data_IF_842932303965
#
_entry.id   IF_842932303965
#
_cell.length_a   1.000
_cell.length_b   1.000
_cell.length_c   1.000
_cell.angle_alpha   90.00
_cell.angle_beta   90.00
_cell.angle_gamma   90.00
#
_symmetry.space_group_name_H-M   'P 1'
#
loop_
_entity.id
_entity.type
_entity.pdbx_description
1 polymer ?
#
# COMPACT_ATOMS: atom_id res chain seq x y z
N UNK A 1 -48.00 -36.28 -17.91
CA UNK A 1 -46.72 -35.93 -18.45
C UNK A 1 -47.17 -33.93 -17.36
N UNK A 2 -46.38 -33.59 -16.75
CA UNK A 2 -46.76 -32.06 -16.39
C UNK A 2 -46.52 -31.18 -16.66
N UNK A 3 -47.50 -30.22 -16.86
CA UNK A 3 -47.62 -28.77 -17.42
C UNK A 3 -47.11 -28.07 -16.12
N UNK A 4 -46.18 -26.65 -16.98
CA UNK A 4 -44.92 -25.94 -15.99
C UNK A 4 -46.36 -24.95 -15.47
N UNK A 5 -46.71 -24.44 -14.36
CA UNK A 5 -46.90 -23.13 -13.55
C UNK A 5 -46.51 -21.96 -13.66
N UNK A 6 -46.36 -20.55 -13.94
CA UNK A 6 -45.62 -19.87 -13.95
C UNK A 6 -45.18 -19.27 -12.89
N UNK A 7 -44.26 -19.26 -12.70
CA UNK A 7 -43.67 -18.17 -11.42
C UNK A 7 -43.04 -17.53 -11.70
N UNK A 8 -43.84 -16.35 -11.93
CA UNK A 8 -43.47 -15.29 -12.57
C UNK A 8 -43.92 -14.05 -12.18
N UNK A 9 -44.42 -13.64 -11.14
CA UNK A 9 -45.16 -12.12 -10.34
C UNK A 9 -44.18 -11.66 -9.36
N UNK A 10 -42.92 -11.82 -9.02
CA UNK A 10 -42.77 -10.66 -7.50
C UNK A 10 -41.35 -10.09 -8.06
N UNK A 11 -41.03 -9.84 -9.27
CA UNK A 11 -39.67 -9.24 -9.09
C UNK A 11 -39.70 -7.50 -9.55
N UNK A 12 -40.89 -6.94 -9.28
CA UNK A 12 -41.23 -5.23 -10.15
C UNK A 12 -41.17 -4.52 -9.33
N UNK A 13 -41.05 -4.69 -8.26
CA UNK A 13 -41.14 -3.70 -6.81
C UNK A 13 -39.98 -3.01 -5.98
N UNK A 14 -38.81 -3.09 -6.48
CA UNK A 14 -37.33 -3.26 -5.80
C UNK A 14 -36.87 -2.25 -6.15
N UNK A 15 -37.25 -1.62 -7.68
CA UNK A 15 -36.26 -0.89 -8.78
C UNK A 15 -36.69 0.16 -8.47
N UNK A 16 -37.78 0.91 -8.03
CA UNK A 16 -38.31 2.08 -8.15
C UNK A 16 -37.98 3.20 -6.62
N UNK A 17 -37.26 2.56 -5.97
CA UNK A 17 -36.94 3.46 -4.34
C UNK A 17 -35.06 3.51 -4.08
N UNK A 18 -33.89 3.15 -5.52
CA UNK A 18 -33.25 3.62 -5.55
C UNK A 18 -32.95 4.75 -6.53
N UNK A 19 -33.60 5.52 -6.53
CA UNK A 19 -33.29 6.70 -7.04
C UNK A 19 -31.72 7.13 -6.37
N UNK A 20 -30.68 7.48 -6.56
CA UNK A 20 -29.50 8.21 -6.18
C UNK A 20 -29.77 9.39 -6.35
N UNK A 21 -30.28 10.33 -5.51
CA UNK A 21 -30.11 11.48 -5.03
C UNK A 21 -28.75 11.72 -5.27
N UNK A 22 -28.04 11.73 -6.47
CA UNK A 22 -26.80 12.56 -6.80
C UNK A 22 -27.41 13.91 -6.60
N UNK A 23 -27.75 14.27 -5.45
CA UNK A 23 -27.11 16.02 -4.96
C UNK A 23 -25.57 15.34 -4.99
N UNK A 24 -25.17 15.91 -6.53
CA UNK A 24 -24.40 16.82 -6.71
C UNK A 24 -23.94 17.74 -5.19
N UNK A 25 -23.00 17.69 -4.64
CA UNK A 25 -22.70 18.20 -3.89
C UNK A 25 -21.64 18.72 -4.12
N UNK A 26 -21.74 19.34 -5.13
CA UNK A 26 -20.47 20.15 -5.88
C UNK A 26 -20.78 21.27 -6.69
N UNK A 27 -20.15 22.43 -6.56
CA UNK A 27 -20.78 23.47 -6.94
C UNK A 27 -21.14 24.18 -8.35
N UNK A 28 -22.42 24.07 -8.12
CA UNK A 28 -23.42 24.53 -9.46
C UNK A 28 -23.93 26.24 -9.27
N UNK A 29 -23.08 26.73 -8.36
CA UNK A 29 -23.58 28.15 -7.95
C UNK A 29 -23.18 29.12 -7.88
N UNK A 30 -23.05 30.38 -8.17
CA UNK A 30 -22.00 31.48 -8.67
C UNK A 30 -22.05 31.92 -6.97
N UNK A 31 -21.38 30.89 -5.76
CA UNK A 31 -21.20 31.56 -4.65
C UNK A 31 -19.68 30.49 -4.24
N UNK A 32 -19.23 31.09 -3.33
CA UNK A 32 -17.87 30.47 -2.84
C UNK A 32 -17.91 29.46 -1.95
N UNK A 33 -17.32 28.23 -2.80
CA UNK A 33 -17.56 26.79 -2.49
C UNK A 33 -17.05 26.61 -0.72
N UNK A 34 -17.57 25.95 -0.29
CA UNK A 34 -17.12 25.31 1.47
C UNK A 34 -15.49 24.64 1.08
N UNK A 35 -15.37 23.85 0.59
CA UNK A 35 -14.19 23.06 0.09
C UNK A 35 -13.04 23.86 -0.78
N UNK A 36 -13.44 24.70 -1.37
CA UNK A 36 -12.02 25.60 -1.84
C UNK A 36 -11.91 27.38 -1.79
N UNK A 37 -10.77 27.33 -1.32
CA UNK A 37 -10.29 28.54 -0.82
C UNK A 37 -10.72 29.27 -2.39
N UNK A 38 -11.02 30.81 -2.32
CA UNK A 38 -10.73 31.78 -2.78
C UNK A 38 -9.31 31.91 -3.70
N UNK A 39 -9.09 30.66 -4.45
CA UNK A 39 -8.02 30.89 -5.51
C UNK A 39 -8.37 31.65 -6.68
N UNK A 40 -6.77 31.70 -7.15
CA UNK A 40 -7.30 32.61 -9.03
C UNK A 40 -8.00 32.48 -9.85
N UNK A 41 -9.14 31.42 -9.46
CA UNK A 41 -9.95 30.71 -10.55
C UNK A 41 -11.68 31.20 -9.65
N UNK A 42 -11.89 31.88 -10.99
CA UNK A 42 -13.53 32.13 -10.58
C UNK A 42 -14.24 31.11 -11.00
N UNK A 43 -13.69 30.35 -12.00
CA UNK A 43 -14.95 29.10 -12.38
C UNK A 43 -14.38 27.49 -12.04
N UNK A 44 -15.05 26.26 -12.50
CA UNK A 44 -14.27 24.93 -12.02
C UNK A 44 -14.06 24.86 -13.85
N UNK A 45 -12.58 24.67 -13.85
CA UNK A 45 -11.69 24.99 -14.83
C UNK A 45 -11.77 22.95 -16.05
N UNK A 46 -12.33 22.56 -15.48
CA UNK A 46 -12.17 21.22 -15.85
C UNK A 46 -11.21 20.53 -16.00
N UNK A 47 -9.98 21.02 -15.33
CA UNK A 47 -8.52 20.69 -15.10
C UNK A 47 -8.29 19.29 -14.13
N UNK A 48 -7.68 18.79 -14.80
CA UNK A 48 -6.68 17.74 -13.53
C UNK A 48 -6.57 18.06 -12.05
N UNK A 49 -5.74 19.42 -12.07
CA UNK A 49 -5.20 19.75 -10.83
C UNK A 49 -5.85 21.67 -11.00
N UNK A 50 -6.39 22.06 -11.44
CA UNK A 50 -7.04 23.52 -11.85
C UNK A 50 -5.54 24.23 -12.37
N UNK A 51 -3.96 23.32 -12.83
CA UNK A 51 -3.67 24.22 -13.56
C UNK A 51 -3.71 24.38 -14.91
N UNK A 52 -3.34 25.34 -15.57
CA UNK A 52 -3.70 25.27 -17.11
C UNK A 52 -2.33 24.96 -17.49
N UNK A 53 -2.66 23.60 -18.54
CA UNK A 53 -2.18 22.62 -19.56
C UNK A 53 -0.39 23.97 -20.34
N UNK A 54 0.58 23.39 -19.76
CA UNK A 54 1.44 24.37 -20.48
C UNK A 54 1.50 24.19 -22.02
N UNK A 55 1.90 25.09 -22.49
CA UNK A 55 2.20 25.20 -24.33
C UNK A 55 2.95 24.03 -24.76
N UNK A 56 2.48 23.50 -25.66
CA UNK A 56 2.79 22.23 -26.19
C UNK A 56 4.38 21.89 -26.51
N UNK A 57 5.33 21.31 -25.89
CA UNK A 57 6.51 21.32 -26.01
C UNK A 57 7.73 21.69 -24.49
N UNK A 58 6.52 22.19 -23.64
CA UNK A 58 7.27 22.77 -22.37
C UNK A 58 6.80 21.84 -21.33
N UNK A 59 8.48 21.41 -20.67
CA UNK A 59 7.96 20.57 -19.29
C UNK A 59 7.87 21.41 -18.44
N UNK A 60 7.18 20.48 -16.58
CA UNK A 60 7.05 21.59 -16.07
C UNK A 60 8.21 21.34 -15.22
N UNK A 61 8.57 22.47 -14.80
CA UNK A 61 9.96 22.97 -13.77
C UNK A 61 9.45 22.71 -12.62
N UNK A 62 10.28 21.70 -12.20
CA UNK A 62 10.62 21.49 -10.99
C UNK A 62 10.41 22.43 -9.52
N UNK A 63 9.72 22.33 -8.47
CA UNK A 63 9.70 23.18 -7.45
C UNK A 63 10.86 22.93 -6.63
N UNK A 64 11.04 23.94 -5.47
CA UNK A 64 12.81 23.67 -4.96
C UNK A 64 12.14 22.66 -3.90
N UNK A 65 10.85 22.70 -3.15
CA UNK A 65 10.58 21.28 -2.36
C UNK A 65 10.35 20.01 -3.08
N UNK A 66 10.14 19.98 -3.94
CA UNK A 66 9.86 19.05 -4.87
C UNK A 66 11.55 17.55 -4.52
N UNK A 67 12.76 18.07 -5.10
CA UNK A 67 13.87 17.55 -4.62
C UNK A 67 14.40 17.03 -3.12
N UNK A 68 14.65 17.97 -1.82
CA UNK A 68 14.29 17.50 -1.01
C UNK A 68 12.99 16.38 -0.52
N UNK A 69 12.04 16.57 -0.97
CA UNK A 69 10.61 15.64 -0.75
C UNK A 69 11.20 14.13 -1.74
N UNK A 70 11.89 14.19 -2.63
CA UNK A 70 12.16 13.31 -3.22
C UNK A 70 13.10 12.26 -2.39
N UNK A 71 14.43 13.40 -2.01
CA UNK A 71 15.67 12.87 -1.29
C UNK A 71 15.19 11.94 -0.74
N UNK A 72 14.46 12.82 0.89
CA UNK A 72 13.93 11.89 1.57
C UNK A 72 13.12 10.75 1.87
N UNK A 73 11.97 10.73 0.54
CA UNK A 73 10.90 9.53 0.61
C UNK A 73 12.16 8.48 0.17
N UNK A 74 12.73 8.96 -1.00
CA UNK A 74 13.87 7.32 -1.47
C UNK A 74 15.07 7.05 -0.29
N UNK A 75 15.33 8.16 0.86
CA UNK A 75 16.14 7.83 1.80
C UNK A 75 15.32 6.64 2.55
N UNK A 76 14.33 6.96 2.98
CA UNK A 76 13.73 6.30 3.68
C UNK A 76 13.05 4.53 3.05
N UNK A 77 12.41 4.41 1.91
CA UNK A 77 12.52 3.44 0.95
C UNK A 77 13.46 2.40 1.04
N UNK A 78 15.10 3.24 0.66
CA UNK A 78 16.16 2.38 0.83
C UNK A 78 16.57 2.19 2.43
N UNK A 79 16.25 3.02 3.52
CA UNK A 79 16.55 2.54 4.73
C UNK A 79 15.84 1.31 4.89
N UNK A 80 14.43 1.22 4.58
CA UNK A 80 13.37 0.04 5.15
C UNK A 80 13.96 -1.05 3.98
N UNK A 81 13.91 -0.91 3.15
CA UNK A 81 14.33 -2.13 1.87
C UNK A 81 15.99 -2.15 2.20
N UNK A 82 17.08 -2.08 2.53
CA UNK A 82 18.11 -2.54 2.82
C UNK A 82 18.12 -3.15 4.39
N UNK A 83 17.77 -2.10 5.25
CA UNK A 83 17.62 -2.13 7.09
C UNK A 83 16.66 -3.75 7.33
N UNK A 84 15.80 -3.87 6.78
CA UNK A 84 14.94 -5.29 6.96
C UNK A 84 15.83 -6.24 6.24
N UNK A 85 16.38 -6.03 4.75
CA UNK A 85 17.37 -7.01 4.43
C UNK A 85 18.57 -7.48 5.56
N UNK A 86 19.23 -6.49 5.86
CA UNK A 86 19.95 -6.05 6.88
C UNK A 86 20.14 -7.11 8.41
N UNK A 87 18.94 -7.08 8.69
CA UNK A 87 18.35 -7.79 10.09
C UNK A 87 19.33 -8.96 9.84
N UNK A 88 20.22 -9.14 11.09
CA UNK A 88 21.47 -9.76 11.42
C UNK A 88 20.70 -10.99 11.54
N UNK A 89 20.88 -12.42 11.63
CA UNK A 89 19.86 -13.30 12.42
C UNK A 89 20.18 -13.39 13.77
N UNK A 90 19.28 -12.34 14.37
CA UNK A 90 19.33 -12.50 16.24
C UNK A 90 18.28 -13.27 16.04
N UNK A 91 18.27 -14.37 15.57
CA UNK A 91 16.63 -15.88 15.62
C UNK A 91 17.93 -16.53 16.71
N UNK A 92 17.01 -16.77 17.96
CA UNK A 92 17.89 -17.78 18.60
C UNK A 92 18.15 -19.08 18.49
N UNK A 93 17.42 -19.55 17.34
CA UNK A 93 17.88 -20.80 16.52
C UNK A 93 19.19 -21.08 16.08
N UNK A 94 19.99 -20.05 15.87
CA UNK A 94 20.82 -19.92 14.88
C UNK A 94 21.83 -20.28 16.16
N UNK A 95 21.96 -19.64 17.61
CA UNK A 95 22.91 -19.91 18.78
C UNK A 95 22.59 -21.16 19.43
N UNK A 96 21.25 -21.79 18.61
CA UNK A 96 20.55 -23.45 19.56
C UNK A 96 21.69 -24.11 18.88
N UNK A 97 21.25 -23.58 17.18
CA UNK A 97 21.99 -25.02 15.46
C UNK A 97 23.54 -25.18 16.33
N UNK A 98 24.21 -23.82 16.44
CA UNK A 98 25.61 -23.62 16.92
C UNK A 98 26.11 -24.57 18.48
N UNK A 99 25.21 -24.13 18.92
CA UNK A 99 25.55 -25.00 20.37
C UNK A 99 25.28 -26.58 20.13
N UNK A 100 24.19 -26.72 19.44
CA UNK A 100 24.03 -28.39 19.41
C UNK A 100 25.13 -29.30 18.74
N UNK A 101 25.84 -28.04 17.75
CA UNK A 101 26.92 -28.67 16.85
C UNK A 101 28.06 -29.01 17.50
N UNK A 102 28.41 -27.91 18.85
CA UNK A 102 29.64 -28.13 19.50
C UNK A 102 29.31 -29.11 20.55
N UNK A 103 27.84 -29.33 20.99
CA UNK A 103 27.94 -30.63 21.62
C UNK A 103 27.93 -32.37 21.05
N UNK A 104 27.43 -32.33 19.85
CA UNK A 104 27.59 -33.49 18.98
C UNK A 104 28.82 -33.49 18.80
N UNK A 105 29.80 -32.22 18.65
CA UNK A 105 31.59 -32.58 18.49
C UNK A 105 32.19 -33.18 19.85
N UNK A 106 32.07 -32.37 20.81
CA UNK A 106 32.18 -33.19 22.36
C UNK A 106 31.72 -34.62 22.82
N UNK A 107 30.86 -34.71 22.37
CA UNK A 107 30.09 -36.44 22.21
C UNK A 107 30.83 -36.94 21.39
N UNK A 108 31.62 -36.54 19.94
CA UNK A 108 32.12 -37.46 19.03
C UNK A 108 33.43 -37.40 19.45
N UNK A 109 34.25 -36.53 20.29
CA UNK A 109 35.33 -36.95 20.57
C UNK A 109 35.56 -37.73 21.91
N UNK A 110 34.54 -37.47 22.83
CA UNK A 110 35.00 -38.35 24.03
C UNK A 110 34.86 -40.22 24.28
N UNK A 111 34.08 -40.58 22.40
CA UNK A 111 34.32 -41.99 22.95
C UNK A 111 35.75 -42.58 22.50
N UNK A 112 36.64 -42.44 22.37
CA UNK A 112 37.99 -43.32 22.24
C UNK A 112 38.54 -43.25 22.95
N UNK A 113 38.71 -42.70 24.34
CA UNK A 113 39.67 -42.98 25.49
C UNK A 113 39.55 -43.77 26.57
N UNK A 114 37.66 -44.13 26.42
CA UNK A 114 37.32 -45.66 27.71
C UNK A 114 37.13 -47.17 27.11
N UNK A 115 38.54 -47.20 26.69
CA UNK A 115 38.22 -48.58 26.08
C UNK A 115 39.91 -49.03 26.31
N UNK A 116 40.20 -48.83 27.51
CA UNK A 116 41.87 -49.85 27.60
C UNK A 116 41.94 -50.00 28.84
N UNK A 117 43.08 -51.52 29.43
CA UNK A 117 42.97 -52.48 30.75
C UNK A 117 41.86 -52.92 31.63
N UNK A 118 41.33 -53.87 30.63
CA UNK A 118 40.85 -55.05 31.41
C UNK A 118 42.21 -55.56 32.02
#
# INVERSE_FOLDING_TARGET
MPSPKPFATAAGMLRSRLSPTLRTRGGGGDGPSRWTSPGHQERPNGYLFNRTPLPPGQSRKWEDWELPCYITSFLTIVILGVGLNAKPDLTIESWAHQKALERLEAEKLAPSDESDCD
#
